data_IF_042291031806
#
_entry.id   IF_042291031806
#
_cell.length_a   1.000
_cell.length_b   1.000
_cell.length_c   1.000
_cell.angle_alpha   90.00
_cell.angle_beta   90.00
_cell.angle_gamma   90.00
#
_symmetry.space_group_name_H-M   'P 1'
#
loop_
_entity.id
_entity.type
_entity.pdbx_description
1 polymer ?
2 non-polymer ?
3 non-polymer ?
4 non-polymer ?
5 water ?
#
# COMPACT_ATOMS: atom_id res chain seq x y z
N UNK A 5 -2.94 15.59 12.25
CA UNK A 5 -2.94 14.56 11.14
C UNK A 5 -4.24 13.76 11.10
N UNK A 6 -4.86 13.72 9.92
CA UNK A 6 -6.08 12.97 9.74
C UNK A 6 -5.99 12.06 8.48
N UNK A 7 -6.81 11.03 8.43
CA UNK A 7 -6.79 10.13 7.27
C UNK A 7 -7.20 10.87 6.00
N UNK A 8 -8.08 11.85 6.12
CA UNK A 8 -8.53 12.65 4.99
C UNK A 8 -7.39 13.37 4.29
N UNK A 9 -6.29 13.67 5.02
CA UNK A 9 -5.18 14.34 4.39
C UNK A 9 -4.45 13.46 3.38
N UNK A 10 -4.70 12.15 3.44
CA UNK A 10 -4.12 11.21 2.49
C UNK A 10 -4.91 11.10 1.19
N UNK A 11 -6.06 11.73 1.10
CA UNK A 11 -6.89 11.54 -0.08
C UNK A 11 -6.27 12.18 -1.31
N UNK A 12 -6.58 11.56 -2.46
CA UNK A 12 -6.23 12.07 -3.78
C UNK A 12 -5.49 11.11 -4.60
N UNK A 13 -5.05 11.60 -5.75
CA UNK A 13 -4.20 10.90 -6.67
C UNK A 13 -2.72 11.25 -6.43
N UNK A 14 -1.91 10.18 -6.29
CA UNK A 14 -0.52 10.32 -5.96
C UNK A 14 0.27 9.54 -6.98
N UNK A 15 1.42 10.01 -7.38
CA UNK A 15 2.24 9.41 -8.44
C UNK A 15 3.57 9.00 -7.90
N UNK A 16 3.98 7.77 -8.17
CA UNK A 16 5.24 7.22 -7.66
C UNK A 16 6.38 8.02 -8.28
N UNK A 17 7.25 8.56 -7.41
CA UNK A 17 8.44 9.26 -7.86
C UNK A 17 9.74 8.66 -7.35
N UNK A 18 9.72 7.78 -6.36
CA UNK A 18 10.95 7.13 -5.94
C UNK A 18 10.61 5.81 -5.26
N UNK A 19 11.43 4.78 -5.49
CA UNK A 19 11.27 3.50 -4.82
C UNK A 19 12.63 2.95 -4.39
N UNK A 20 12.72 2.47 -3.15
CA UNK A 20 13.89 1.77 -2.65
C UNK A 20 13.47 0.51 -1.94
N UNK A 21 14.15 -0.61 -2.22
CA UNK A 21 13.89 -1.84 -1.55
C UNK A 21 12.73 -2.68 -2.05
N UNK A 22 11.97 -2.17 -2.99
CA UNK A 22 10.77 -2.91 -3.40
C UNK A 22 11.06 -4.30 -3.98
N UNK A 23 12.08 -4.37 -4.79
CA UNK A 23 12.42 -5.69 -5.33
C UNK A 23 12.77 -6.71 -4.24
N UNK A 24 13.53 -6.27 -3.24
CA UNK A 24 13.87 -7.14 -2.12
C UNK A 24 12.61 -7.51 -1.34
N UNK A 25 11.69 -6.56 -1.14
CA UNK A 25 10.45 -6.87 -0.49
C UNK A 25 9.61 -7.92 -1.26
N UNK A 26 9.52 -7.75 -2.58
CA UNK A 26 8.80 -8.75 -3.39
C UNK A 26 9.48 -10.10 -3.31
N UNK A 27 10.82 -10.16 -3.27
CA UNK A 27 11.49 -11.42 -3.10
C UNK A 27 11.18 -12.05 -1.78
N UNK A 28 11.10 -11.27 -0.68
CA UNK A 28 10.69 -11.81 0.62
C UNK A 28 9.28 -12.39 0.62
N UNK A 29 8.40 -11.76 -0.16
CA UNK A 29 7.06 -12.30 -0.35
C UNK A 29 7.04 -13.59 -1.24
N UNK A 30 8.16 -13.88 -1.92
CA UNK A 30 8.17 -15.07 -2.79
C UNK A 30 7.47 -14.78 -4.11
N UNK A 31 7.43 -13.55 -4.57
CA UNK A 31 6.78 -13.22 -5.85
C UNK A 31 7.68 -13.71 -6.95
N UNK A 32 7.08 -14.33 -7.97
CA UNK A 32 7.81 -14.84 -9.10
C UNK A 32 8.18 -13.80 -10.10
N UNK A 33 8.96 -14.23 -11.09
CA UNK A 33 9.62 -13.30 -11.96
C UNK A 33 8.68 -12.38 -12.69
N UNK A 34 7.61 -12.92 -13.29
CA UNK A 34 6.69 -12.07 -14.04
C UNK A 34 6.20 -10.87 -13.21
N UNK A 35 5.62 -11.18 -12.07
CA UNK A 35 5.11 -10.14 -11.21
C UNK A 35 6.22 -9.23 -10.63
N UNK A 36 7.41 -9.77 -10.41
CA UNK A 36 8.49 -8.91 -9.93
C UNK A 36 8.90 -7.97 -11.01
N UNK A 37 8.96 -8.42 -12.27
CA UNK A 37 9.29 -7.47 -13.31
C UNK A 37 8.26 -6.40 -13.46
N UNK A 38 6.98 -6.74 -13.32
CA UNK A 38 5.92 -5.72 -13.32
C UNK A 38 6.14 -4.77 -12.14
N UNK A 39 6.38 -5.29 -10.93
CA UNK A 39 6.58 -4.42 -9.78
C UNK A 39 7.75 -3.49 -9.90
N UNK A 40 8.79 -3.96 -10.55
CA UNK A 40 9.99 -3.16 -10.75
C UNK A 40 9.75 -2.07 -11.81
N UNK A 41 8.96 -2.36 -12.86
CA UNK A 41 8.80 -1.49 -13.98
C UNK A 41 7.68 -0.49 -13.80
N UNK A 42 6.60 -0.91 -13.15
CA UNK A 42 5.44 -0.07 -13.04
C UNK A 42 5.72 1.21 -12.30
N UNK A 43 5.07 2.25 -12.75
CA UNK A 43 5.16 3.55 -12.08
C UNK A 43 3.67 3.94 -11.78
N UNK A 44 3.11 3.36 -10.72
CA UNK A 44 1.69 3.57 -10.46
C UNK A 44 1.36 4.94 -9.90
N UNK A 45 0.15 5.36 -10.19
CA UNK A 45 -0.58 6.26 -9.36
C UNK A 45 -1.35 5.45 -8.32
N UNK A 46 -1.48 6.00 -7.13
CA UNK A 46 -2.31 5.49 -6.08
C UNK A 46 -3.43 6.51 -5.90
N UNK A 47 -4.67 6.05 -5.74
CA UNK A 47 -5.80 6.95 -5.51
C UNK A 47 -6.43 6.52 -4.21
N UNK A 48 -6.39 7.40 -3.21
CA UNK A 48 -6.92 7.13 -1.91
C UNK A 48 -8.16 7.96 -1.73
N UNK A 49 -9.26 7.32 -1.29
CA UNK A 49 -10.46 8.00 -0.96
C UNK A 49 -11.01 7.46 0.35
N UNK A 50 -11.62 8.33 1.13
CA UNK A 50 -12.14 7.93 2.42
C UNK A 50 -13.37 8.78 2.79
N UNK A 51 -14.32 8.17 3.47
CA UNK A 51 -15.59 8.84 3.94
C UNK A 51 -15.75 8.14 5.19
N UNK A 52 -15.23 8.87 6.18
CA UNK A 52 -15.38 8.47 7.55
C UNK A 52 -14.48 7.27 7.84
N UNK A 53 -15.13 6.12 7.84
CA UNK A 53 -14.50 4.92 8.17
C UNK A 53 -14.37 4.10 6.90
N UNK A 54 -15.00 4.43 5.78
CA UNK A 54 -14.80 3.69 4.54
C UNK A 54 -13.57 4.19 3.86
N UNK A 55 -12.69 3.29 3.45
CA UNK A 55 -11.46 3.59 2.76
C UNK A 55 -11.44 2.78 1.45
N UNK A 56 -11.01 3.42 0.39
CA UNK A 56 -10.69 2.73 -0.87
C UNK A 56 -9.30 3.14 -1.32
N UNK A 57 -8.50 2.16 -1.76
CA UNK A 57 -7.24 2.41 -2.38
C UNK A 57 -7.18 1.73 -3.75
N UNK A 58 -6.99 2.56 -4.81
CA UNK A 58 -6.91 2.07 -6.19
C UNK A 58 -5.50 2.39 -6.67
N UNK A 59 -4.95 1.52 -7.51
CA UNK A 59 -3.71 1.85 -8.17
C UNK A 59 -3.87 1.70 -9.67
N UNK A 60 -3.15 2.48 -10.41
CA UNK A 60 -3.23 2.49 -11.90
C UNK A 60 -1.87 2.75 -12.46
N UNK A 61 -1.42 1.86 -13.31
CA UNK A 61 -0.19 2.07 -14.04
C UNK A 61 -0.41 1.63 -15.47
N UNK A 62 0.59 1.80 -16.33
CA UNK A 62 0.48 1.26 -17.74
C UNK A 62 0.31 -0.27 -17.71
N UNK A 63 0.72 -0.97 -16.66
CA UNK A 63 0.70 -2.39 -16.57
C UNK A 63 -0.54 -2.98 -15.94
N UNK A 64 -1.07 -2.35 -14.88
CA UNK A 64 -2.07 -2.95 -13.98
C UNK A 64 -2.86 -1.90 -13.25
N UNK A 65 -4.07 -2.22 -12.95
CA UNK A 65 -4.96 -1.46 -12.08
C UNK A 65 -5.39 -2.41 -10.97
N UNK A 66 -5.39 -1.98 -9.69
CA UNK A 66 -5.89 -2.75 -8.59
C UNK A 66 -6.81 -1.88 -7.72
N UNK A 67 -7.68 -2.50 -6.91
CA UNK A 67 -8.48 -1.69 -5.96
C UNK A 67 -8.96 -2.59 -4.84
N UNK A 68 -8.96 -2.08 -3.60
CA UNK A 68 -9.69 -2.66 -2.54
C UNK A 68 -10.38 -1.56 -1.73
N UNK A 69 -11.40 -1.98 -1.01
CA UNK A 69 -12.16 -1.12 -0.08
C UNK A 69 -12.34 -1.84 1.23
N UNK A 70 -12.39 -1.06 2.31
CA UNK A 70 -12.60 -1.58 3.63
C UNK A 70 -13.19 -0.56 4.55
N UNK A 71 -13.60 -1.05 5.72
CA UNK A 71 -13.95 -0.19 6.84
C UNK A 71 -12.78 -0.17 7.78
N UNK A 72 -12.33 1.03 8.17
CA UNK A 72 -11.23 1.13 9.09
C UNK A 72 -11.51 0.31 10.34
N UNK A 73 -10.55 -0.47 10.81
CA UNK A 73 -10.64 -1.30 12.00
C UNK A 73 -11.27 -2.69 11.82
N UNK A 74 -11.83 -2.98 10.64
CA UNK A 74 -12.51 -4.26 10.35
C UNK A 74 -11.56 -5.16 9.56
N UNK A 75 -11.42 -6.39 10.00
CA UNK A 75 -10.68 -7.41 9.24
C UNK A 75 -11.42 -7.78 7.94
N UNK A 76 -10.68 -7.88 6.86
CA UNK A 76 -11.29 -8.24 5.57
C UNK A 76 -10.32 -9.03 4.76
N UNK A 77 -10.86 -9.74 3.74
CA UNK A 77 -10.05 -10.46 2.80
C UNK A 77 -9.53 -9.57 1.66
N UNK A 78 -8.23 -9.34 1.63
CA UNK A 78 -7.58 -8.56 0.61
C UNK A 78 -6.88 -9.50 -0.35
N UNK A 79 -7.21 -9.34 -1.64
CA UNK A 79 -6.45 -9.97 -2.70
C UNK A 79 -5.38 -8.95 -3.14
N UNK A 80 -4.12 -9.30 -2.90
CA UNK A 80 -3.05 -8.31 -3.11
C UNK A 80 -2.57 -8.28 -4.57
N UNK A 81 -1.74 -7.32 -4.95
CA UNK A 81 -1.30 -7.15 -6.34
C UNK A 81 -0.51 -8.39 -6.79
N UNK A 82 0.13 -9.11 -5.86
CA UNK A 82 0.81 -10.34 -6.13
C UNK A 82 0.02 -11.62 -5.99
N UNK A 83 -1.25 -11.47 -5.60
CA UNK A 83 -2.20 -12.57 -5.60
C UNK A 83 -2.43 -13.27 -4.29
N UNK A 84 -1.77 -12.83 -3.22
CA UNK A 84 -2.10 -13.39 -1.90
C UNK A 84 -3.54 -13.03 -1.53
N UNK A 85 -4.16 -13.86 -0.72
CA UNK A 85 -5.40 -13.56 -0.04
C UNK A 85 -5.14 -13.43 1.44
N UNK A 86 -5.08 -12.20 1.90
CA UNK A 86 -4.64 -11.93 3.26
C UNK A 86 -5.83 -11.53 4.08
N UNK A 87 -5.72 -11.72 5.41
CA UNK A 87 -6.58 -11.07 6.33
C UNK A 87 -5.94 -9.74 6.65
N UNK A 88 -6.57 -8.65 6.24
CA UNK A 88 -6.00 -7.30 6.38
C UNK A 88 -6.88 -6.49 7.29
N UNK A 89 -6.24 -5.60 8.05
CA UNK A 89 -6.93 -4.54 8.80
C UNK A 89 -6.21 -3.22 8.51
N UNK A 90 -6.96 -2.17 8.21
CA UNK A 90 -6.44 -0.83 8.08
C UNK A 90 -6.93 0.06 9.20
N UNK A 91 -5.99 0.87 9.75
CA UNK A 91 -6.34 1.82 10.84
C UNK A 91 -5.52 3.06 10.63
N UNK A 92 -6.06 4.20 11.05
CA UNK A 92 -5.31 5.44 11.03
C UNK A 92 -4.90 5.68 12.49
N UNK A 93 -3.61 5.50 12.73
CA UNK A 93 -3.09 5.44 14.10
C UNK A 93 -1.82 6.27 14.16
N UNK A 94 -1.70 7.14 15.18
CA UNK A 94 -0.46 7.92 15.37
C UNK A 94 -0.05 8.61 14.06
N UNK A 95 -1.02 9.21 13.37
CA UNK A 95 -0.76 9.98 12.20
C UNK A 95 -0.34 9.20 10.94
N UNK A 96 -0.53 7.90 10.91
CA UNK A 96 -0.24 7.07 9.69
C UNK A 96 -1.44 6.18 9.46
N UNK A 97 -1.63 5.86 8.17
CA UNK A 97 -2.52 4.75 7.82
C UNK A 97 -1.68 3.48 7.87
N UNK A 98 -2.12 2.54 8.68
CA UNK A 98 -1.42 1.27 8.89
C UNK A 98 -2.24 0.12 8.35
N UNK A 99 -1.68 -0.62 7.41
CA UNK A 99 -2.33 -1.77 6.71
C UNK A 99 -1.57 -3.01 7.14
N UNK A 100 -2.20 -3.82 7.96
CA UNK A 100 -1.59 -4.98 8.53
C UNK A 100 -2.16 -6.24 7.82
N UNK A 101 -1.30 -7.05 7.24
CA UNK A 101 -1.74 -8.22 6.47
C UNK A 101 -1.21 -9.50 7.16
N UNK A 102 -2.07 -10.51 7.28
CA UNK A 102 -1.70 -11.78 7.81
C UNK A 102 -2.17 -12.90 6.84
N UNK A 103 -1.30 -13.86 6.59
CA UNK A 103 -1.64 -14.99 5.71
C UNK A 103 -0.65 -16.08 5.95
N UNK A 104 -1.07 -17.34 5.94
CA UNK A 104 -0.16 -18.46 6.05
C UNK A 104 0.87 -18.31 7.19
N UNK A 105 0.48 -17.82 8.34
CA UNK A 105 1.41 -17.69 9.44
C UNK A 105 2.41 -16.57 9.29
N UNK A 106 2.29 -15.76 8.27
CA UNK A 106 3.16 -14.62 7.98
C UNK A 106 2.46 -13.31 8.25
N UNK A 107 3.23 -12.24 8.33
CA UNK A 107 2.69 -10.93 8.53
C UNK A 107 3.52 -9.92 7.75
N UNK A 108 2.83 -8.92 7.26
CA UNK A 108 3.49 -7.78 6.65
C UNK A 108 2.69 -6.55 6.92
N UNK A 109 3.37 -5.42 7.13
CA UNK A 109 2.74 -4.14 7.31
C UNK A 109 3.15 -3.12 6.28
N UNK A 110 2.16 -2.34 5.85
CA UNK A 110 2.36 -1.22 4.94
C UNK A 110 1.81 0.03 5.65
N UNK A 111 2.70 1.04 5.78
CA UNK A 111 2.29 2.34 6.37
C UNK A 111 2.27 3.40 5.27
N UNK A 112 1.36 4.38 5.42
CA UNK A 112 1.28 5.53 4.54
C UNK A 112 1.13 6.78 5.40
N UNK A 113 1.99 7.76 5.10
CA UNK A 113 2.01 9.01 5.90
C UNK A 113 2.27 10.20 4.99
N UNK A 114 1.76 11.37 5.36
CA UNK A 114 2.06 12.58 4.68
C UNK A 114 3.31 13.20 5.35
N UNK A 115 4.33 13.46 4.54
CA UNK A 115 5.55 14.13 5.03
C UNK A 115 5.94 15.20 4.02
N UNK A 116 6.01 16.46 4.47
CA UNK A 116 6.41 17.56 3.59
C UNK A 116 5.63 17.52 2.26
N UNK A 117 4.33 17.26 2.35
CA UNK A 117 3.43 17.27 1.17
C UNK A 117 3.51 16.02 0.30
N UNK A 118 4.40 15.09 0.61
CA UNK A 118 4.46 13.84 -0.20
C UNK A 118 3.89 12.69 0.62
N UNK A 119 3.45 11.68 -0.10
CA UNK A 119 2.93 10.42 0.51
C UNK A 119 4.08 9.45 0.58
N UNK A 120 4.47 9.07 1.81
CA UNK A 120 5.54 8.15 2.06
C UNK A 120 4.91 6.79 2.44
N UNK A 121 5.22 5.79 1.60
CA UNK A 121 4.73 4.44 1.78
C UNK A 121 5.91 3.58 2.22
N UNK A 122 5.73 2.86 3.31
CA UNK A 122 6.77 1.98 3.80
C UNK A 122 6.20 0.60 4.01
N UNK A 123 6.96 -0.39 3.53
CA UNK A 123 6.59 -1.81 3.59
C UNK A 123 7.57 -2.55 4.46
N UNK A 124 7.12 -3.55 5.17
CA UNK A 124 8.03 -4.44 5.89
C UNK A 124 7.48 -5.83 5.96
N UNK A 125 8.37 -6.80 5.79
CA UNK A 125 8.09 -8.19 6.17
C UNK A 125 9.41 -8.79 6.68
N UNK A 126 9.43 -9.29 7.90
CA UNK A 126 10.60 -9.98 8.41
C UNK A 126 11.86 -9.14 8.22
N UNK A 127 11.72 -7.86 8.63
CA UNK A 127 12.84 -6.87 8.58
C UNK A 127 13.32 -6.50 7.20
N UNK A 128 12.64 -6.99 6.15
CA UNK A 128 12.91 -6.55 4.77
C UNK A 128 11.99 -5.40 4.47
N UNK A 129 12.55 -4.27 4.09
CA UNK A 129 11.81 -3.02 3.99
C UNK A 129 11.79 -2.42 2.59
N UNK A 130 10.83 -1.58 2.37
CA UNK A 130 10.93 -0.70 1.27
C UNK A 130 10.34 0.67 1.63
N UNK A 131 10.71 1.66 0.84
CA UNK A 131 10.22 3.01 1.00
C UNK A 131 9.87 3.49 -0.42
N UNK A 132 8.63 3.94 -0.59
CA UNK A 132 8.16 4.43 -1.86
C UNK A 132 7.53 5.82 -1.66
N UNK A 133 7.96 6.77 -2.45
CA UNK A 133 7.55 8.15 -2.30
C UNK A 133 6.66 8.54 -3.45
N UNK A 134 5.55 9.17 -3.15
CA UNK A 134 4.60 9.60 -4.14
C UNK A 134 4.32 11.11 -4.00
N UNK A 135 4.13 11.75 -5.15
CA UNK A 135 3.84 13.17 -5.16
C UNK A 135 2.41 13.40 -5.53
N UNK A 136 1.80 14.42 -4.94
CA UNK A 136 0.40 14.63 -5.16
C UNK A 136 0.31 15.26 -6.50
N UNK A 137 -0.60 14.72 -7.33
CA UNK A 137 -0.85 15.15 -8.72
C UNK A 137 -2.37 15.35 -9.06
N UNK A 138 -2.62 16.11 -10.11
CA UNK A 138 -4.00 16.30 -10.53
C UNK A 138 -4.62 15.12 -11.29
X LIG B 1 6.73 0.30 9.38
X LIG B 1 7.88 -0.77 9.86
X LIG B 1 7.67 1.79 9.11
X LIG B 1 6.36 -0.16 7.69
X LIG C 1 13.11 -0.89 -6.23
X LIG C 1 12.04 -1.14 -7.41
X LIG C 1 13.65 -2.21 -5.75
X LIG C 1 12.59 -0.21 -5.09
X LIG C 1 14.23 -0.10 -6.91
X LIG D 1 14.99 -9.74 -10.20
X LIG D 1 15.09 -11.24 -10.36
X LIG D 1 14.92 -8.98 -11.49
X LIG D 1 16.23 -9.31 -9.45
X LIG D 1 13.73 -9.36 -9.40
X LIG E 1 1.55 -2.50 -6.99
X LIG E 1 2.15 -3.39 -7.90
X LIG E 1 1.84 -3.07 -9.24
X LIG E 1 0.96 -1.99 -9.31
X LIG E 1 0.57 -1.37 -7.79
X LIG E 1 1.71 -2.57 -5.58
X LIG E 1 1.14 -1.66 -4.74
X LIG E 1 2.94 -4.49 -7.50
X LIG E 1 0.37 -1.34 -10.47
X LIG E 1 1.50 -1.74 -3.29
X LIG E 1 1.66 -0.34 -2.69
X LIG E 1 2.62 0.49 -3.44
X LIG E 1 0.33 -0.81 -5.13
X LIG E 1 3.45 -5.31 -8.30
X LIG E 1 4.16 -6.49 -7.93
X LIG E 1 3.25 -7.62 -7.52
X LIG E 1 -0.73 -0.74 -10.47
X LIG E 1 3.09 1.56 -3.04
X LIG E 1 3.10 -4.74 -6.22
X LIG E 1 2.36 -3.89 -10.39
X LIG E 1 3.12 0.05 -4.56
X LIG E 1 1.05 -1.42 -11.58
X LIG E 1 2.66 -2.65 -3.04
X LIG E 1 2.02 -0.40 -1.22
X LIG E 1 2.98 -2.73 -1.52
X LIG E 1 3.20 -1.33 -0.93
#
# INVERSE_FOLDING_TARGET
GSHMATVQQLEGRWRLVDSKGFDEYMKELGVGIALRKMGAMAKPDCIITCDGKNLTIKTESTLKTTQFSCTLGEKFEETTADGRKTQTVCNFTDGALVQHQEWDGKESTITRKLKDGKLVVECVMNNVTCTRIYEKVE
DMS S O C1 C2
SO4 S O1 O2 O3 O4
SO4 S O1 O2 O3 O4
IOV C1 C2 C3 C4 S5 N6 C7 C8 C9 C10 C11 C12 O13 O14 CA CB N15 O16 O17 C18 O19 O20 C21 C22 C24 C25
#
